data_IF_478532426179
#
_entry.id   IF_478532426179
#
_cell.length_a   1.000
_cell.length_b   1.000
_cell.length_c   1.000
_cell.angle_alpha   90.00
_cell.angle_beta   90.00
_cell.angle_gamma   90.00
#
_symmetry.space_group_name_H-M   'P 1'
#
loop_
_entity.id
_entity.type
_entity.pdbx_description
1 polymer ?
#
# COMPACT_ATOMS: atom_id res chain seq x y z
N UNK A 1 -8.64 8.58 5.00
CA UNK A 1 -7.62 10.20 4.86
C UNK A 1 -6.38 9.31 5.18
N UNK A 2 -5.45 9.68 4.49
CA UNK A 2 -3.84 9.41 4.94
C UNK A 2 -3.67 9.97 6.02
N UNK A 3 -2.69 9.20 6.56
CA UNK A 3 -2.61 9.37 8.17
C UNK A 3 -0.89 9.06 8.31
N UNK A 4 0.03 9.89 9.09
CA UNK A 4 1.19 9.21 9.50
C UNK A 4 1.47 9.18 11.07
N UNK A 5 2.58 8.41 11.43
CA UNK A 5 2.48 8.57 13.28
C UNK A 5 3.03 7.68 13.89
N UNK A 6 3.39 7.64 14.30
CA UNK A 6 4.07 6.63 15.61
C UNK A 6 2.97 6.13 16.28
N UNK A 7 3.03 4.41 15.61
CA UNK A 7 2.37 3.43 16.27
C UNK A 7 3.32 2.18 16.49
N UNK A 8 3.26 2.16 18.10
CA UNK A 8 4.01 0.74 18.66
C UNK A 8 5.23 0.82 18.79
N UNK A 9 5.86 2.17 18.39
CA UNK A 9 7.10 2.40 18.69
C UNK A 9 7.91 2.31 17.31
N UNK A 10 6.98 2.53 15.87
CA UNK A 10 7.42 2.53 14.58
C UNK A 10 6.47 3.59 14.35
N UNK A 11 7.52 4.75 13.40
CA UNK A 11 6.89 5.97 12.13
C UNK A 11 6.13 4.88 11.04
N UNK A 12 4.92 5.11 11.27
CA UNK A 12 4.61 4.72 10.09
C UNK A 12 3.09 5.42 9.16
N UNK A 13 3.10 5.47 7.42
CA UNK A 13 1.92 6.37 7.04
C UNK A 13 1.47 5.36 6.42
N UNK A 14 0.28 5.81 7.01
CA UNK A 14 -1.19 4.92 5.83
C UNK A 14 -1.56 5.62 5.03
N UNK A 15 -1.67 5.28 4.13
CA UNK A 15 -2.21 5.50 2.45
C UNK A 15 -3.03 4.88 2.01
N UNK A 16 -3.64 5.43 1.21
CA UNK A 16 -4.61 4.98 0.38
C UNK A 16 -3.52 4.57 -1.05
N UNK A 17 -4.27 3.75 -1.91
CA UNK A 17 -3.47 3.10 -2.81
C UNK A 17 -3.44 3.90 -3.69
N UNK A 18 -4.42 4.98 -4.13
CA UNK A 18 -4.08 6.08 -4.97
C UNK A 18 -2.78 7.20 -4.95
N UNK A 19 -2.84 7.31 -3.05
CA UNK A 19 -1.76 8.21 -2.61
C UNK A 19 -0.15 7.12 -3.27
N UNK A 20 -0.25 6.03 -2.85
CA UNK A 20 0.75 5.26 -2.74
C UNK A 20 1.37 5.17 -4.27
N UNK A 21 0.44 5.01 -5.61
CA UNK A 21 0.32 4.62 -6.60
C UNK A 21 0.97 6.50 -7.19
N UNK A 22 0.94 7.38 -6.52
CA UNK A 22 1.85 8.76 -6.83
C UNK A 22 2.43 8.45 -6.15
N UNK A 23 3.12 8.18 -5.21
CA UNK A 23 4.39 8.05 -4.60
C UNK A 23 5.44 7.48 -5.48
N UNK A 24 4.95 6.12 -5.04
CA UNK A 24 5.80 5.39 -5.93
C UNK A 24 6.20 5.90 -7.63
N UNK A 25 5.50 6.08 -8.03
CA UNK A 25 5.51 6.63 -9.68
C UNK A 25 6.54 7.92 -9.59
N UNK A 26 6.41 8.78 -8.82
CA UNK A 26 7.71 9.68 -8.34
C UNK A 26 8.67 9.17 -7.91
N UNK A 27 8.87 8.28 -7.74
CA UNK A 27 10.19 7.38 -7.28
C UNK A 27 10.74 6.39 -7.96
N UNK A 28 10.26 7.22 -9.22
CA UNK A 28 10.46 5.99 -10.87
C UNK A 28 10.43 4.44 -10.63
N UNK A 29 9.51 4.07 -10.10
CA UNK A 29 8.63 2.89 -10.30
C UNK A 29 7.91 2.74 -10.91
N UNK A 30 7.58 1.74 -11.37
CA UNK A 30 6.28 0.89 -11.83
C UNK A 30 5.20 -0.18 -11.50
N UNK A 31 4.20 0.18 -11.10
CA UNK A 31 3.01 -0.87 -10.44
C UNK A 31 3.23 -2.35 -11.61
N UNK A 32 3.32 -3.54 -10.85
CA UNK A 32 3.08 -4.69 -11.49
C UNK A 32 2.12 -5.24 -10.67
N UNK A 33 1.35 -5.29 -9.77
CA UNK A 33 0.70 -5.89 -8.86
C UNK A 33 -0.15 -4.85 -7.70
N UNK A 34 -1.38 -5.31 -7.51
CA UNK A 34 -1.87 -5.01 -6.33
C UNK A 34 -3.19 -6.06 -5.76
N UNK A 35 -3.01 -6.48 -4.69
CA UNK A 35 -4.13 -7.36 -4.15
C UNK A 35 -3.98 -7.06 -2.49
N UNK A 36 -5.17 -7.56 -2.51
CA UNK A 36 -5.70 -7.48 -0.77
C UNK A 36 -5.55 -9.18 0.21
N UNK A 37 -4.80 -9.49 0.95
CA UNK A 37 -4.81 -10.40 1.99
C UNK A 37 -5.57 -10.76 3.10
N UNK A 38 -6.15 -11.36 3.32
CA UNK A 38 -5.72 -12.77 2.62
C UNK A 38 -6.69 -13.42 1.24
N UNK A 39 -5.96 -13.92 0.53
CA UNK A 39 -6.60 -14.08 -0.57
C UNK A 39 -7.75 -15.19 -0.45
N UNK A 40 -8.48 -14.59 -1.69
CA UNK A 40 -9.93 -15.81 -1.23
C UNK A 40 -11.21 -15.80 -0.65
N UNK A 41 -11.14 -14.57 0.36
CA UNK A 41 -12.42 -14.00 1.22
C UNK A 41 -12.59 -12.75 0.03
N UNK A 42 -13.53 -12.53 1.16
CA UNK A 42 -14.61 -11.12 0.90
C UNK A 42 -13.71 -9.95 0.88
N UNK A 43 -13.51 -9.10 0.21
CA UNK A 43 -12.58 -7.91 0.35
C UNK A 43 -12.74 -7.06 2.04
N UNK A 44 -13.71 -6.84 3.00
CA UNK A 44 -14.02 -6.66 3.83
C UNK A 44 -13.31 -7.85 4.69
N UNK A 45 -12.88 -8.92 4.93
CA UNK A 45 -12.15 -9.86 5.56
C UNK A 45 -10.26 -9.87 5.05
N UNK A 46 -9.99 -8.60 4.62
CA UNK A 46 -8.94 -8.80 3.46
C UNK A 46 -8.05 -7.40 3.73
N UNK A 47 -7.54 -7.32 5.04
CA UNK A 47 -6.89 -5.87 6.24
C UNK A 47 -5.87 -5.27 5.16
N UNK A 48 -5.09 -6.30 4.46
CA UNK A 48 -4.00 -5.96 4.38
C UNK A 48 -3.91 -5.31 2.74
N UNK A 49 -3.46 -4.32 2.45
CA UNK A 49 -2.97 -4.36 1.17
C UNK A 49 -1.24 -4.78 0.89
N UNK A 50 -1.28 -5.38 -0.61
CA UNK A 50 0.08 -5.67 -0.81
C UNK A 50 0.63 -5.05 -1.96
N UNK A 51 1.23 -4.27 -2.63
CA UNK A 51 1.86 -4.03 -4.00
C UNK A 51 2.71 -4.30 -4.26
N UNK A 52 3.23 -4.78 -5.77
CA UNK A 52 4.62 -5.13 -6.17
C UNK A 52 5.37 -3.94 -7.47
N UNK A 53 6.18 -3.55 -7.19
CA UNK A 53 6.81 -2.67 -7.85
C UNK A 53 8.11 -3.10 -8.45
N UNK A 54 8.62 -2.29 -9.44
CA UNK A 54 9.88 -2.96 -10.62
C UNK A 54 10.40 -0.85 -10.82
N UNK A 55 11.46 -1.33 -10.51
CA UNK A 55 12.26 -0.35 -10.27
C UNK A 55 12.28 0.45 -11.97
N UNK A 56 12.09 1.36 -12.47
CA UNK A 56 12.03 1.49 -13.83
C UNK A 56 13.31 1.78 -14.01
#
# INVERSE_FOLDING_TARGET
QNQEGWNRGRYGAYLDIETWRRTMSAAHFIELAYYYRPEGLPREQQPWLASVWRKS
#
